data_IF_529105956492
#
_entry.id   IF_529105956492
#
_cell.length_a   1.000
_cell.length_b   1.000
_cell.length_c   1.000
_cell.angle_alpha   90.00
_cell.angle_beta   90.00
_cell.angle_gamma   90.00
#
_symmetry.space_group_name_H-M   'P 1'
#
loop_
_entity.id
_entity.type
_entity.pdbx_description
1 polymer ?
#
# COMPACT_ATOMS: atom_id res chain seq x y z
N UNK A 1 4.32 -21.41 12.76
CA UNK A 1 3.89 -20.28 11.95
C UNK A 1 3.21 -20.36 10.93
N UNK A 2 1.98 -19.34 10.63
CA UNK A 2 1.09 -18.71 9.95
C UNK A 2 1.41 -17.80 9.47
N UNK A 3 1.46 -17.52 8.02
CA UNK A 3 1.54 -16.29 7.53
C UNK A 3 0.25 -15.64 6.58
N UNK A 4 -0.23 -15.03 6.73
CA UNK A 4 -1.29 -14.24 5.62
C UNK A 4 -0.91 -13.08 5.11
N UNK A 5 -1.83 -13.44 3.35
CA UNK A 5 -0.93 -12.40 2.52
C UNK A 5 -1.92 -11.55 2.64
N UNK A 6 -1.48 -9.77 2.59
CA UNK A 6 -2.17 -9.20 2.84
C UNK A 6 -2.03 -8.29 1.39
N UNK A 7 -1.75 -8.94 0.34
CA UNK A 7 -1.19 -7.93 -0.80
C UNK A 7 -1.79 -8.13 -1.90
N UNK A 8 -2.62 -7.21 -2.88
CA UNK A 8 -3.46 -6.88 -4.01
C UNK A 8 -2.53 -7.83 -5.37
N UNK A 9 -2.77 -8.62 -5.64
CA UNK A 9 -1.89 -8.87 -6.78
C UNK A 9 -1.82 -7.91 -7.72
N UNK A 10 -0.27 -7.61 -8.94
CA UNK A 10 0.14 -7.18 -9.47
C UNK A 10 -0.33 -7.49 -10.72
N UNK A 11 -1.23 -6.97 -11.45
CA UNK A 11 -2.13 -7.66 -12.71
C UNK A 11 -2.39 -6.64 -13.73
N UNK A 12 -2.90 -6.54 -14.42
CA UNK A 12 -3.59 -5.79 -15.49
C UNK A 12 -5.04 -5.51 -15.20
N UNK A 13 -5.58 -4.29 -14.70
CA UNK A 13 -7.11 -3.89 -14.55
C UNK A 13 -7.27 -3.27 -15.55
N UNK A 14 -8.18 -3.47 -16.50
CA UNK A 14 -8.94 -2.29 -17.48
C UNK A 14 -10.11 -1.47 -16.26
N UNK A 15 -10.28 -1.53 -15.40
CA UNK A 15 -11.16 -0.53 -14.03
C UNK A 15 -9.79 0.40 -13.55
N UNK A 16 -8.92 -0.11 -13.24
CA UNK A 16 -7.67 0.81 -13.17
C UNK A 16 -8.24 2.43 -14.04
N UNK A 17 -7.48 3.61 -13.40
CA UNK A 17 -7.23 4.60 -14.53
C UNK A 17 -6.60 4.01 -15.20
N UNK A 18 -6.50 5.14 -16.37
CA UNK A 18 -5.48 4.09 -17.81
C UNK A 18 -3.77 4.99 -17.41
N UNK A 19 -3.66 5.44 -16.30
CA UNK A 19 -1.62 5.82 -16.48
C UNK A 19 -1.57 5.17 -14.57
N UNK A 20 -2.17 4.51 -14.01
CA UNK A 20 -2.34 2.91 -13.18
C UNK A 20 -2.34 1.92 -13.36
N UNK A 21 -2.51 1.47 -14.85
CA UNK A 21 -2.83 0.44 -15.77
C UNK A 21 -1.49 -0.34 -15.93
N UNK A 22 -1.14 -1.77 -15.27
CA UNK A 22 -0.18 -2.14 -14.81
C UNK A 22 -0.13 -3.31 -16.54
N UNK A 23 1.53 -2.82 -17.06
CA UNK A 23 2.04 -4.18 -18.16
C UNK A 23 2.61 -5.29 -17.86
N UNK A 24 2.42 -6.36 -17.99
CA UNK A 24 3.41 -7.52 -18.01
C UNK A 24 3.43 -7.88 -19.26
N UNK A 25 4.91 -8.34 -19.32
CA UNK A 25 5.11 -9.34 -20.69
C UNK A 25 5.30 -10.21 -20.48
N UNK A 26 5.08 -11.15 -20.64
CA UNK A 26 4.93 -12.70 -20.35
C UNK A 26 5.64 -13.51 -20.92
N UNK A 27 7.05 -14.24 -21.40
CA UNK A 27 7.73 -14.41 -21.90
C UNK A 27 7.83 -16.35 -21.81
N UNK A 28 7.47 -17.63 -23.00
CA UNK A 28 7.46 -18.64 -22.38
C UNK A 28 8.59 -19.54 -22.57
N UNK A 29 9.19 -20.58 -21.74
CA UNK A 29 10.25 -21.35 -21.89
C UNK A 29 10.20 -21.68 -23.50
N UNK A 30 9.66 -21.67 -24.46
CA UNK A 30 9.59 -22.18 -25.66
C UNK A 30 10.04 -21.14 -26.61
N UNK A 31 9.46 -19.86 -26.20
CA UNK A 31 10.25 -18.70 -27.10
C UNK A 31 11.23 -18.75 -26.50
N UNK A 32 11.79 -18.72 -25.06
CA UNK A 32 13.47 -18.08 -24.60
C UNK A 32 14.04 -19.21 -25.10
N UNK A 33 13.99 -20.37 -25.71
CA UNK A 33 14.93 -21.54 -26.07
C UNK A 33 14.91 -20.63 -27.51
N UNK A 34 13.81 -20.07 -27.96
CA UNK A 34 14.44 -20.08 -29.70
C UNK A 34 15.27 -18.50 -29.59
N UNK A 35 15.12 -17.73 -28.58
CA UNK A 35 15.99 -16.27 -28.40
C UNK A 35 17.58 -16.56 -27.76
N UNK A 36 17.67 -17.76 -27.24
CA UNK A 36 19.12 -18.55 -26.91
C UNK A 36 19.92 -19.26 -27.87
N UNK A 37 18.91 -19.89 -28.14
CA UNK A 37 19.79 -20.71 -30.11
C UNK A 37 20.18 -19.44 -31.17
N UNK A 38 19.22 -18.30 -31.19
CA UNK A 38 19.58 -17.58 -31.77
C UNK A 38 21.07 -16.48 -31.37
N UNK A 39 20.64 -16.15 -29.98
CA UNK A 39 21.79 -14.38 -29.20
C UNK A 39 22.80 -15.69 -29.11
N UNK A 40 23.26 -17.00 -28.42
CA UNK A 40 24.12 -17.38 -28.55
C UNK A 40 25.28 -18.59 -29.34
N UNK A 41 23.97 -18.65 -30.31
CA UNK A 41 24.36 -19.56 -32.18
C UNK A 41 24.75 -20.93 -31.38
N UNK A 42 23.67 -21.13 -29.89
CA UNK A 42 23.58 -22.71 -29.51
C UNK A 42 22.88 -23.86 -30.58
N UNK A 43 23.78 -24.86 -31.01
CA UNK A 43 22.89 -25.71 -31.82
C UNK A 43 21.92 -26.53 -31.24
N UNK A 44 20.70 -26.71 -31.27
CA UNK A 44 19.71 -27.63 -30.32
C UNK A 44 20.13 -29.04 -29.83
N UNK A 45 21.13 -29.69 -30.35
CA UNK A 45 21.58 -30.69 -30.21
C UNK A 45 22.62 -30.33 -28.85
N UNK A 46 23.13 -29.06 -28.59
CA UNK A 46 24.13 -29.20 -27.39
C UNK A 46 23.05 -28.74 -25.98
N UNK A 47 22.05 -28.81 -26.06
CA UNK A 47 21.19 -28.39 -24.72
C UNK A 47 20.84 -29.59 -24.12
N UNK A 48 20.98 -29.29 -22.74
CA UNK A 48 20.76 -30.27 -21.72
C UNK A 48 19.44 -31.50 -22.28
N UNK A 49 19.79 -32.40 -22.15
CA UNK A 49 18.23 -33.24 -21.99
C UNK A 49 17.53 -32.59 -21.23
N UNK A 50 15.96 -32.63 -21.65
CA UNK A 50 15.00 -31.80 -20.77
C UNK A 50 15.00 -30.32 -21.00
N UNK A 51 16.09 -30.27 -21.31
CA UNK A 51 15.62 -28.11 -21.08
C UNK A 51 14.65 -27.87 -22.16
N UNK A 52 13.63 -26.94 -21.81
CA UNK A 52 12.47 -26.72 -22.22
C UNK A 52 12.83 -24.74 -22.37
N UNK A 53 13.77 -24.56 -22.35
CA UNK A 53 14.05 -22.90 -22.31
C UNK A 53 14.09 -22.15 -20.69
N UNK A 54 13.87 -20.83 -20.39
CA UNK A 54 13.33 -20.24 -19.37
C UNK A 54 12.67 -19.58 -19.62
N UNK A 55 11.37 -19.34 -18.27
CA UNK A 55 10.44 -17.81 -18.47
C UNK A 55 10.74 -17.20 -17.72
N UNK A 56 10.93 -15.47 -18.78
CA UNK A 56 11.23 -14.51 -18.39
C UNK A 56 10.15 -13.49 -19.03
N UNK A 57 9.57 -12.87 -18.10
CA UNK A 57 8.68 -11.90 -17.15
C UNK A 57 9.06 -10.62 -17.44
N UNK A 58 8.38 -8.94 -18.08
CA UNK A 58 8.81 -8.02 -17.92
C UNK A 58 7.79 -7.02 -17.30
N UNK A 59 7.77 -6.53 -16.52
CA UNK A 59 6.53 -5.25 -16.11
C UNK A 59 7.51 -4.49 -17.06
N UNK A 60 6.36 -3.74 -17.95
CA UNK A 60 6.86 -2.84 -19.08
C UNK A 60 6.24 -1.67 -18.49
N UNK A 61 5.23 -1.09 -18.08
CA UNK A 61 4.78 -0.08 -17.03
C UNK A 61 3.91 -0.72 -15.86
N UNK A 62 4.33 0.26 -14.48
CA UNK A 62 3.72 -0.07 -13.55
C UNK A 62 4.02 1.38 -12.98
N UNK A 63 3.64 2.36 -11.94
CA UNK A 63 2.94 3.27 -11.55
C UNK A 63 3.79 3.05 -10.19
N UNK A 64 4.61 3.52 -8.97
CA UNK A 64 5.21 3.12 -7.87
C UNK A 64 4.16 2.92 -7.16
N UNK A 65 3.04 3.54 -7.05
CA UNK A 65 1.68 3.63 -6.04
C UNK A 65 0.68 2.41 -6.51
N UNK A 66 0.72 1.62 -7.84
CA UNK A 66 0.01 0.64 -8.58
C UNK A 66 -0.32 -0.70 -7.41
N UNK A 67 -1.03 -1.19 -7.12
CA UNK A 67 -1.55 -2.44 -6.38
C UNK A 67 -1.20 -2.47 -5.04
N UNK A 68 -0.37 -3.15 -4.06
CA UNK A 68 -0.45 -2.64 -2.52
C UNK A 68 1.11 -2.32 -2.74
N UNK A 69 0.91 -0.95 -2.44
CA UNK A 69 2.22 -0.27 -1.71
C UNK A 69 2.68 0.15 -0.77
N UNK A 70 3.55 0.67 -0.69
CA UNK A 70 3.95 1.90 0.67
C UNK A 70 4.42 3.16 0.00
N UNK A 71 3.29 4.58 0.63
CA UNK A 71 4.25 5.64 0.25
C UNK A 71 5.39 6.19 1.25
N UNK A 72 6.20 6.59 1.24
CA UNK A 72 7.64 7.37 1.51
C UNK A 72 6.74 8.97 1.95
N UNK A 73 7.75 9.48 2.85
CA UNK A 73 6.98 10.64 3.23
C UNK A 73 7.67 12.02 2.05
N UNK A 74 8.56 11.60 1.10
CA UNK A 74 8.38 12.53 -0.15
C UNK A 74 7.15 12.27 -0.98
N UNK A 75 6.51 11.31 -1.14
CA UNK A 75 5.04 11.20 -1.57
C UNK A 75 4.09 12.39 -1.13
N UNK A 76 4.56 12.86 0.30
CA UNK A 76 3.28 14.14 0.56
C UNK A 76 3.99 15.18 0.45
N UNK A 77 5.32 15.78 0.50
CA UNK A 77 5.75 17.11 0.29
C UNK A 77 7.37 16.53 0.31
N UNK A 78 7.62 17.43 -0.63
CA UNK A 78 9.58 17.59 -0.57
C UNK A 78 10.06 18.12 1.00
N UNK A 79 9.24 18.26 1.84
CA UNK A 79 9.72 18.60 3.02
C UNK A 79 9.10 18.13 4.26
N UNK A 80 9.67 17.66 5.30
CA UNK A 80 9.38 17.26 6.77
C UNK A 80 9.81 18.22 7.76
N UNK A 81 8.77 19.21 8.02
CA UNK A 81 9.05 20.10 9.36
C UNK A 81 10.87 20.23 8.70
N UNK A 82 10.71 21.05 7.61
CA UNK A 82 11.44 22.12 6.86
C UNK A 82 12.67 20.95 6.55
N UNK A 83 13.18 20.03 6.97
CA UNK A 83 14.08 18.95 6.17
C UNK A 83 13.68 18.34 5.16
N UNK A 84 14.51 17.96 4.59
CA UNK A 84 14.32 17.06 3.01
C UNK A 84 13.21 15.76 3.45
N UNK A 85 12.01 15.68 2.54
CA UNK A 85 11.36 14.39 2.90
C UNK A 85 12.50 13.21 2.17
N UNK A 86 12.30 11.65 3.04
CA UNK A 86 12.50 10.42 2.51
C UNK A 86 12.04 10.29 1.43
N UNK A 87 12.58 9.59 0.49
CA UNK A 87 12.36 8.65 -0.69
C UNK A 87 12.18 7.00 0.01
N UNK A 88 11.74 6.73 -1.29
CA UNK A 88 11.23 4.52 -0.44
C UNK A 88 12.41 4.16 -0.32
N UNK A 89 13.87 4.55 -0.68
CA UNK A 89 14.97 3.66 -0.89
C UNK A 89 16.05 4.39 0.37
N UNK A 90 14.72 5.54 1.25
CA UNK A 90 16.12 6.35 2.30
C UNK A 90 15.49 5.64 3.78
N UNK A 91 13.58 5.09 3.59
CA UNK A 91 13.30 4.63 4.80
C UNK A 91 14.27 3.86 5.67
N UNK A 92 13.97 3.87 7.09
CA UNK A 92 14.96 2.86 8.17
C UNK A 92 13.64 1.78 7.99
N UNK A 93 14.46 0.33 7.66
CA UNK A 93 13.86 -0.77 7.46
C UNK A 93 13.54 -1.27 8.97
N UNK A 94 13.59 -0.20 9.74
CA UNK A 94 13.36 -0.61 11.52
C UNK A 94 11.19 -0.37 11.20
N UNK A 95 10.98 0.71 10.60
CA UNK A 95 9.63 0.75 10.41
C UNK A 95 9.05 -0.01 9.62
N UNK A 96 9.75 -0.87 8.56
CA UNK A 96 9.10 -2.49 7.91
C UNK A 96 7.96 -3.31 8.47
N UNK A 97 8.73 -3.92 9.84
CA UNK A 97 8.61 -4.50 10.65
C UNK A 97 8.08 -4.71 12.05
N UNK A 98 6.86 -4.97 12.39
CA UNK A 98 6.45 -4.56 14.11
C UNK A 98 5.51 -5.69 14.18
N UNK A 99 5.10 -5.05 15.58
CA UNK A 99 3.43 -5.70 16.19
C UNK A 99 2.59 -5.23 14.90
N UNK A 100 1.18 -6.02 14.78
CA UNK A 100 0.61 -5.58 13.98
C UNK A 100 -0.66 -5.36 14.99
N UNK A 101 -1.43 -3.95 14.89
CA UNK A 101 -2.92 -3.97 15.34
C UNK A 101 -3.98 -3.13 14.38
N UNK A 102 -5.03 -4.35 14.07
CA UNK A 102 -5.89 -3.79 13.49
C UNK A 102 -6.98 -3.23 14.26
N UNK A 103 -7.10 -1.46 13.16
CA UNK A 103 -8.75 -0.84 13.99
C UNK A 103 -10.34 -1.37 12.94
N UNK A 104 -10.92 -2.15 13.22
CA UNK A 104 -11.92 -2.49 12.77
C UNK A 104 -12.91 -0.23 12.46
N UNK A 105 -12.90 -0.29 11.07
CA UNK A 105 -13.55 0.75 10.99
C UNK A 105 -14.24 0.08 9.72
N UNK A 106 -15.32 -0.77 9.49
CA UNK A 106 -16.05 -1.69 9.13
C UNK A 106 -16.94 -0.95 8.63
N UNK A 107 -17.52 -0.13 9.98
CA UNK A 107 -18.70 0.86 10.75
C UNK A 107 -18.70 1.79 9.34
N UNK A 108 -18.16 2.70 9.43
CA UNK A 108 -17.94 3.80 8.60
C UNK A 108 -18.23 3.84 6.92
N UNK A 109 -19.62 4.29 6.95
CA UNK A 109 -20.21 4.99 6.00
C UNK A 109 -19.22 5.35 4.78
N UNK A 110 -19.28 5.38 3.57
CA UNK A 110 -18.70 6.12 2.49
C UNK A 110 -18.23 7.55 2.80
N UNK A 111 -17.29 8.59 2.20
CA UNK A 111 -17.23 9.77 2.45
C UNK A 111 -17.39 10.23 4.28
N UNK A 112 -17.02 9.59 4.55
CA UNK A 112 -16.65 9.51 6.25
C UNK A 112 -15.69 9.15 6.75
N UNK A 113 -14.78 10.20 7.34
CA UNK A 113 -13.56 10.15 7.85
C UNK A 113 -13.43 9.29 9.40
N UNK A 114 -12.58 8.77 9.51
CA UNK A 114 -12.05 8.14 10.57
C UNK A 114 -11.54 9.27 11.33
N UNK A 115 -11.79 9.56 12.65
CA UNK A 115 -11.66 10.21 13.56
C UNK A 115 -10.86 9.44 14.90
N UNK A 116 -10.45 10.60 15.54
CA UNK A 116 -9.73 10.16 16.91
C UNK A 116 -10.49 9.40 17.88
N UNK A 117 -11.78 9.42 18.38
CA UNK A 117 -13.11 8.92 18.89
C UNK A 117 -12.97 7.53 18.33
N UNK A 118 -13.15 7.26 16.82
CA UNK A 118 -13.05 5.97 16.09
C UNK A 118 -12.51 4.74 16.66
N UNK A 119 -10.88 5.34 16.92
CA UNK A 119 -9.89 4.56 17.09
C UNK A 119 -9.96 4.31 18.43
N UNK A 120 -9.83 5.38 19.15
CA UNK A 120 -10.18 5.03 20.64
C UNK A 120 -11.06 3.78 21.12
N UNK A 121 -12.53 4.23 20.67
CA UNK A 121 -13.37 3.47 20.81
C UNK A 121 -13.39 1.94 20.62
N UNK A 122 -12.61 1.58 19.52
CA UNK A 122 -12.05 0.13 19.02
C UNK A 122 -10.96 -0.39 19.59
N UNK A 123 -9.74 0.44 20.01
CA UNK A 123 -8.61 -0.03 20.88
C UNK A 123 -9.84 -0.36 22.23
N UNK A 124 -10.34 0.40 22.76
CA UNK A 124 -11.14 0.02 24.20
C UNK A 124 -12.39 -1.83 23.90
N UNK A 125 -12.47 -1.48 22.91
CA UNK A 125 -13.13 -2.61 22.52
C UNK A 125 -12.73 -4.14 22.44
N UNK A 126 -11.70 -3.66 21.41
CA UNK A 126 -10.68 -5.25 21.38
C UNK A 126 -9.46 -5.56 22.42
N UNK A 127 -9.30 -4.17 23.46
CA UNK A 127 -8.43 -4.74 24.22
C UNK A 127 -7.03 -4.32 23.36
N UNK A 128 -6.52 -3.76 22.43
CA UNK A 128 -5.44 -3.55 21.94
C UNK A 128 -4.74 -2.12 22.31
N UNK A 129 -3.63 -2.55 22.06
CA UNK A 129 -2.73 -1.43 22.46
C UNK A 129 -1.63 -0.90 21.45
N UNK A 130 -1.91 0.36 21.31
CA UNK A 130 -0.64 0.68 20.39
C UNK A 130 0.29 1.07 21.19
N UNK A 131 2.22 0.42 21.04
CA UNK A 131 3.31 1.07 21.26
C UNK A 131 4.12 1.89 20.31
N UNK A 132 5.15 2.46 20.27
CA UNK A 132 5.93 2.89 19.45
C UNK A 132 6.58 1.79 18.34
N UNK A 133 6.36 2.00 17.36
CA UNK A 133 6.80 0.96 15.99
C UNK A 133 5.51 -0.26 16.04
N UNK A 134 4.56 -0.12 16.63
CA UNK A 134 3.93 -0.79 15.82
C UNK A 134 3.34 -0.22 14.92
N UNK A 135 2.56 -1.11 13.85
CA UNK A 135 2.27 -1.33 12.72
C UNK A 135 0.68 -0.81 12.22
N UNK A 136 0.26 -0.17 12.47
CA UNK A 136 -1.64 0.30 12.45
C UNK A 136 -2.23 -0.21 11.30
N UNK A 137 -2.76 -0.94 11.05
CA UNK A 137 -3.94 -1.61 9.76
C UNK A 137 -5.32 -1.20 9.95
N UNK A 138 -6.05 -0.66 9.46
CA UNK A 138 -7.43 0.15 9.13
C UNK A 138 -8.11 -0.86 8.16
N UNK A 139 -8.86 -1.75 8.98
CA UNK A 139 -9.86 -2.54 7.95
C UNK A 139 -11.16 -1.53 7.96
N UNK A 140 -11.64 -1.43 6.87
CA UNK A 140 -12.66 -0.66 6.41
C UNK A 140 -13.75 -1.55 5.22
N UNK A 141 -13.31 -3.01 4.98
CA UNK A 141 -13.91 -3.88 4.10
C UNK A 141 -13.77 -3.33 2.46
N UNK A 142 -13.42 -2.27 2.23
CA UNK A 142 -13.45 -1.87 0.83
C UNK A 142 -13.00 -2.91 -0.14
N UNK A 143 -11.48 -3.61 0.35
CA UNK A 143 -10.74 -4.33 -0.28
C UNK A 143 -12.02 -4.90 -1.31
N UNK A 144 -13.16 -5.25 -0.98
CA UNK A 144 -14.56 -6.26 -1.84
C UNK A 144 -14.58 -5.67 -2.94
N UNK A 145 -14.21 -4.14 -3.30
CA UNK A 145 -14.45 -3.43 -4.56
C UNK A 145 -13.34 -3.44 -5.29
N UNK A 146 -11.80 -4.39 -4.97
CA UNK A 146 -10.87 -5.02 -5.92
C UNK A 146 -11.34 -5.13 -6.83
N UNK A 147 -11.22 -4.37 -8.02
CA UNK A 147 -10.91 -5.18 -9.64
C UNK A 147 -12.28 -4.43 -10.22
N UNK A 148 -12.88 -3.27 -9.30
CA UNK A 148 -13.88 -2.85 -9.76
C UNK A 148 -14.06 -1.48 -10.23
N UNK A 149 -14.78 -0.55 -10.90
CA UNK A 149 -14.92 1.05 -10.62
C UNK A 149 -14.97 1.77 -9.44
N UNK A 150 -16.15 0.90 -8.68
CA UNK A 150 -16.12 1.50 -6.90
C UNK A 150 -14.61 1.75 -6.24
N UNK A 151 -13.71 0.95 -6.34
CA UNK A 151 -12.64 1.12 -5.83
C UNK A 151 -12.00 1.57 -5.54
N UNK A 152 -11.77 2.61 -6.50
CA UNK A 152 -11.45 4.37 -6.57
C UNK A 152 -12.28 5.38 -6.09
N UNK A 153 -13.70 4.79 -6.27
CA UNK A 153 -14.74 6.21 -5.70
C UNK A 153 -15.58 5.63 -4.61
N UNK A 154 -15.20 4.78 -4.33
CA UNK A 154 -16.24 4.78 -2.85
C UNK A 154 -14.87 4.67 -1.70
N UNK A 155 -15.24 4.81 -0.53
CA UNK A 155 -14.42 4.66 0.72
C UNK A 155 -14.47 5.83 1.91
N UNK A 156 -14.15 4.99 3.22
CA UNK A 156 -13.91 6.53 4.12
C UNK A 156 -12.54 6.82 4.09
N UNK A 157 -11.98 7.60 4.91
CA UNK A 157 -10.35 8.14 4.68
C UNK A 157 -10.02 8.39 6.76
N UNK A 158 -8.75 8.44 6.60
CA UNK A 158 -8.43 9.29 7.45
C UNK A 158 -8.52 10.40 7.81
N UNK A 159 -8.58 11.21 8.90
CA UNK A 159 -9.11 12.69 9.32
C UNK A 159 -7.39 13.22 9.49
N UNK A 160 -6.97 14.42 9.14
CA UNK A 160 -5.88 14.84 9.70
C UNK A 160 -5.41 14.32 10.97
N UNK A 161 -6.40 15.19 12.11
CA UNK A 161 -6.35 14.23 13.59
C UNK A 161 -5.92 13.13 13.84
N UNK A 162 -6.81 12.42 13.21
CA UNK A 162 -6.61 11.07 13.39
C UNK A 162 -5.16 10.45 13.33
N UNK A 163 -4.82 10.56 12.00
CA UNK A 163 -3.10 10.53 11.64
C UNK A 163 -2.60 11.01 12.63
N UNK A 164 -2.23 12.39 12.82
CA UNK A 164 -1.43 13.14 14.01
C UNK A 164 -1.45 12.23 15.42
N UNK A 165 -2.25 11.86 15.64
CA UNK A 165 -2.65 11.31 16.72
C UNK A 165 -2.11 10.05 17.18
N UNK A 166 -2.20 9.09 15.78
CA UNK A 166 -1.67 7.84 15.76
C UNK A 166 -0.06 8.21 15.76
N UNK A 167 0.62 8.85 14.97
CA UNK A 167 1.93 9.34 14.95
C UNK A 167 2.47 9.32 16.11
N UNK A 168 1.68 10.13 17.07
CA UNK A 168 2.43 10.57 18.34
C UNK A 168 2.06 9.51 19.43
N UNK A 169 1.75 8.63 18.89
CA UNK A 169 1.46 7.46 19.37
C UNK A 169 2.69 6.46 19.39
N UNK A 170 3.40 6.88 18.65
CA UNK A 170 5.05 6.39 18.09
C UNK A 170 4.72 5.37 16.79
N UNK A 171 3.57 5.73 16.10
CA UNK A 171 3.35 4.94 14.81
C UNK A 171 4.04 5.52 13.83
N UNK A 172 4.77 4.84 12.91
CA UNK A 172 5.50 5.20 11.77
C UNK A 172 5.02 4.44 10.22
N UNK A 173 4.46 3.58 10.48
CA UNK A 173 3.89 2.54 9.73
C UNK A 173 2.27 2.82 9.79
N UNK A 174 1.15 2.96 8.58
CA UNK A 174 -0.05 2.68 9.10
C UNK A 174 -0.62 2.21 7.62
N UNK A 175 -1.92 1.74 7.49
CA UNK A 175 -1.95 0.72 6.07
C UNK A 175 -3.16 0.58 5.82
N UNK A 176 -4.43 0.55 4.70
CA UNK A 176 -5.53 0.59 5.08
C UNK A 176 -5.90 -0.11 3.34
N UNK A 177 -6.87 -0.71 3.55
CA UNK A 177 -7.58 -1.67 2.83
C UNK A 177 -8.67 -1.46 1.80
N UNK A 178 -8.19 0.13 1.36
CA UNK A 178 -9.17 0.66 0.75
C UNK A 178 -8.13 1.57 -0.59
N UNK A 179 -8.67 2.06 -1.76
CA UNK A 179 -8.24 2.31 -2.71
C UNK A 179 -6.88 3.79 -2.63
N UNK A 180 -7.20 4.72 -1.15
CA UNK A 180 -6.62 5.84 -0.56
C UNK A 180 -5.96 5.82 0.92
N UNK A 181 -5.44 6.69 1.08
CA UNK A 181 -5.19 6.87 2.97
C UNK A 181 -6.68 8.17 3.42
N UNK A 182 -7.08 9.06 2.12
CA UNK A 182 -7.57 9.99 2.31
C UNK A 182 -9.09 9.55 2.04
N UNK A 183 -9.97 10.53 1.98
CA UNK A 183 -11.41 10.23 1.19
C UNK A 183 -11.22 10.40 -0.16
N UNK A 184 -11.71 9.20 -1.14
CA UNK A 184 -11.79 9.54 -2.28
C UNK A 184 -11.30 10.53 -2.96
N UNK A 185 -10.69 10.82 -4.05
CA UNK A 185 -9.87 11.86 -4.71
C UNK A 185 -11.45 12.87 -4.99
N UNK A 186 -12.04 12.31 -5.84
CA UNK A 186 -13.01 13.02 -6.76
C UNK A 186 -14.17 13.51 -5.72
N UNK A 187 -13.97 12.88 -5.00
CA UNK A 187 -15.22 13.38 -3.78
C UNK A 187 -14.22 14.38 -2.89
N UNK A 188 -13.09 14.29 -2.53
CA UNK A 188 -12.84 15.73 -2.03
C UNK A 188 -12.37 16.49 -2.78
N UNK A 189 -12.06 16.42 -3.84
CA UNK A 189 -11.93 17.57 -4.71
C UNK A 189 -13.35 18.55 -5.42
N UNK A 190 -14.51 17.90 -5.30
CA UNK A 190 -15.98 18.23 -5.20
C UNK A 190 -16.09 19.62 -4.11
N UNK A 191 -16.23 18.66 -2.70
CA UNK A 191 -16.25 18.70 -1.71
C UNK A 191 -15.52 20.56 -1.70
N UNK A 192 -14.05 20.07 -2.03
CA UNK A 192 -13.47 21.51 -1.86
C UNK A 192 -13.97 22.58 -2.76
N UNK A 193 -14.19 22.31 -3.80
CA UNK A 193 -14.81 23.30 -4.54
C UNK A 193 -16.60 23.55 -4.60
N UNK A 194 -17.11 23.03 -3.75
CA UNK A 194 -18.31 23.05 -3.49
C UNK A 194 -18.13 24.34 -2.05
N UNK A 195 -17.57 23.46 -1.12
CA UNK A 195 -17.04 24.73 -0.13
C UNK A 195 -16.56 25.90 -0.16
N UNK A 196 -15.58 26.09 -1.04
CA UNK A 196 -14.62 26.92 -1.28
C UNK A 196 -13.59 26.82 0.03
N UNK A 197 -13.01 25.72 0.38
CA UNK A 197 -12.26 25.76 1.08
C UNK A 197 -10.87 25.20 0.77
N UNK A 198 -9.80 25.41 0.78
CA UNK A 198 -8.33 25.21 0.46
C UNK A 198 -7.50 23.88 1.41
N UNK A 199 -8.17 23.59 2.54
CA UNK A 199 -7.64 22.65 3.45
C UNK A 199 -8.67 21.24 3.26
N UNK A 200 -9.38 20.98 2.27
CA UNK A 200 -10.14 20.05 2.80
C UNK A 200 -9.62 18.59 1.14
N UNK A 201 -8.65 18.90 0.76
CA UNK A 201 -8.40 17.63 -0.04
C UNK A 201 -7.03 17.71 0.67
N UNK A 202 -6.72 16.32 0.53
CA UNK A 202 -5.70 15.78 0.72
C UNK A 202 -5.17 16.04 2.42
N UNK A 203 -6.23 16.11 3.45
CA UNK A 203 -5.83 16.31 4.62
C UNK A 203 -4.86 15.35 5.23
N UNK A 204 -4.82 14.11 5.30
CA UNK A 204 -4.22 13.07 5.73
C UNK A 204 -2.82 12.77 5.48
N UNK A 205 -2.95 13.24 4.12
CA UNK A 205 -1.32 12.49 3.54
C UNK A 205 -0.26 14.07 3.78
N UNK A 206 -1.50 15.24 4.01
CA UNK A 206 -0.61 16.98 4.07
C UNK A 206 0.35 16.59 5.76
N UNK A 207 -0.55 16.02 6.45
CA UNK A 207 0.21 15.71 8.07
C UNK A 207 1.79 15.23 7.71
N UNK A 208 2.25 14.49 6.88
CA UNK A 208 3.84 14.53 6.50
C UNK A 208 4.79 15.21 5.99
N UNK A 209 3.75 16.74 5.81
CA UNK A 209 4.37 17.63 5.96
C UNK A 209 5.26 18.03 7.43
N UNK A 210 4.57 17.95 8.32
CA UNK A 210 4.82 18.53 9.57
C UNK A 210 5.38 17.02 10.38
N UNK A 211 4.91 16.24 10.05
CA UNK A 211 5.60 14.42 10.66
C UNK A 211 5.88 13.58 9.84
N UNK A 212 7.35 12.68 9.96
CA UNK A 212 7.38 11.63 9.24
C UNK A 212 6.90 10.27 9.67
N UNK A 213 6.24 9.80 8.43
CA UNK A 213 5.83 8.54 8.60
C UNK A 213 5.29 7.56 7.30
N UNK A 214 5.26 6.63 7.25
CA UNK A 214 4.60 6.00 5.62
C UNK A 214 3.46 5.56 6.05
N UNK A 215 2.66 5.29 4.86
CA UNK A 215 1.37 4.56 4.99
C UNK A 215 1.87 3.53 3.58
N UNK A 216 0.75 2.44 3.94
CA UNK A 216 0.04 1.37 2.95
C UNK A 216 -0.80 1.88 2.27
N UNK A 217 -1.31 1.61 0.94
CA UNK A 217 -2.88 1.36 0.63
C UNK A 217 -2.91 0.20 -0.55
N UNK A 218 -4.03 -0.03 -0.09
CA UNK A 218 -4.73 -1.20 -1.47
C UNK A 218 -4.13 -2.43 -0.77
N UNK A 219 -4.13 -2.83 0.59
CA UNK A 219 -4.37 -4.08 1.47
C UNK A 219 -5.43 -4.48 1.27
N UNK A 220 -5.41 -5.84 1.27
CA UNK A 220 -6.57 -7.24 1.07
C UNK A 220 -6.60 -8.22 2.18
N UNK A 221 -7.41 -8.86 2.20
CA UNK A 221 -7.75 -9.60 3.63
C UNK A 221 -7.37 -9.09 5.21
N UNK A 222 -7.77 -7.94 5.42
CA UNK A 222 -7.49 -7.37 6.64
C UNK A 222 -8.43 -7.96 7.88
N UNK A 223 -10.08 -7.90 7.19
CA UNK A 223 -10.40 -9.06 7.81
C UNK A 223 -10.65 -10.67 8.38
N UNK A 224 -9.35 -11.39 7.87
CA UNK A 224 -9.22 -12.26 8.23
C UNK A 224 -8.08 -12.38 9.47
N UNK A 225 -7.86 -11.02 10.02
CA UNK A 225 -7.02 -10.67 11.03
C UNK A 225 -7.67 -10.70 12.22
N UNK A 226 -6.74 -11.30 13.63
CA UNK A 226 -7.42 -10.78 14.86
C UNK A 226 -7.49 -8.97 15.09
N UNK A 227 -7.76 -8.70 16.01
CA UNK A 227 -7.12 -7.26 16.27
C UNK A 227 -5.61 -6.62 16.53
N UNK A 228 -5.05 -7.86 17.15
CA UNK A 228 -3.50 -7.53 17.56
C UNK A 228 -2.79 -9.66 17.67
N UNK A 229 -1.61 -9.37 18.08
CA UNK A 229 -1.51 -10.68 18.12
C UNK A 229 -0.32 -11.34 17.34
N UNK A 230 -0.11 -10.70 16.16
CA UNK A 230 0.75 -11.04 15.50
C UNK A 230 1.68 -9.66 14.65
N UNK A 231 3.10 -10.75 14.06
CA UNK A 231 3.78 -9.40 13.29
C UNK A 231 3.25 -8.80 11.83
N UNK A 232 4.02 -7.35 11.38
CA UNK A 232 3.53 -7.18 10.40
C UNK A 232 5.02 -7.15 9.73
N UNK A 233 4.81 -7.34 8.42
CA UNK A 233 6.67 -7.17 7.08
C UNK A 233 6.02 -6.39 5.60
N UNK A 234 6.57 -5.53 5.64
CA UNK A 234 6.26 -4.41 4.58
C UNK A 234 7.39 -3.67 3.45
N UNK A 235 8.30 -4.90 3.88
CA UNK A 235 9.34 -4.59 2.81
C UNK A 235 9.56 -3.39 1.94
N UNK A 236 9.32 -2.98 1.36
CA UNK A 236 9.10 -2.29 -0.57
C UNK A 236 10.46 -2.89 -0.90
N UNK A 237 10.17 -2.67 -2.47
CA UNK A 237 11.41 -2.80 -3.52
C UNK A 237 12.12 -1.01 -3.11
N UNK A 238 13.42 -1.83 -3.11
CA UNK A 238 14.36 -0.53 -2.98
C UNK A 238 14.74 0.47 -4.12
N UNK A 239 13.53 1.31 -4.94
CA UNK A 239 13.83 2.15 -6.06
C UNK A 239 14.61 3.64 -5.72
N UNK A 240 15.12 3.82 -6.34
CA UNK A 240 16.13 5.02 -5.71
C UNK A 240 15.76 6.28 -6.07
N UNK A 241 14.97 7.07 -5.23
CA UNK A 241 14.41 8.17 -4.87
C UNK A 241 13.42 8.27 -5.48
N UNK A 242 12.45 7.04 -5.29
CA UNK A 242 11.53 7.02 -5.88
C UNK A 242 10.11 7.34 -4.28
N UNK A 243 9.03 8.35 -5.17
CA UNK A 243 7.73 8.71 -3.64
C UNK A 243 7.37 7.21 -2.70
N UNK A 244 7.09 6.09 -3.39
CA UNK A 244 6.39 4.86 -3.13
C UNK A 244 7.26 3.88 -3.85
N UNK A 245 7.20 2.69 -3.22
CA UNK A 245 7.45 1.37 -3.94
C UNK A 245 6.12 0.13 -3.66
N UNK A 246 5.79 -1.07 -4.59
CA UNK A 246 5.35 -2.34 -4.07
C UNK A 246 5.68 -2.80 -3.17
N UNK A 247 4.93 -3.33 -2.15
CA UNK A 247 5.44 -4.33 -1.43
C UNK A 247 4.64 -5.37 -1.32
N UNK A 248 5.35 -6.65 -1.08
CA UNK A 248 4.32 -8.08 -0.24
C UNK A 248 4.20 -7.48 1.28
N UNK A 249 3.07 -7.27 1.34
CA UNK A 249 3.07 -7.27 2.69
C UNK A 249 1.89 -8.19 3.50
N UNK A 250 2.53 -8.98 4.89
CA UNK A 250 2.17 -10.10 5.12
C UNK A 250 2.27 -9.94 6.83
N UNK A 251 0.47 -10.69 7.62
CA UNK A 251 0.85 -10.81 8.82
C UNK A 251 1.40 -12.42 9.09
N UNK A 252 2.15 -12.10 10.27
CA UNK A 252 2.78 -13.13 10.66
C UNK A 252 2.93 -14.13 12.00
N UNK A 253 1.97 -15.15 12.25
CA UNK A 253 2.13 -15.40 13.51
C UNK A 253 2.52 -16.14 13.89
N UNK A 254 3.32 -16.34 15.54
CA UNK A 254 4.23 -17.51 16.06
C UNK A 254 3.74 -18.65 16.36
#
# INVERSE_FOLDING_TARGET
MKIIDLSKTIAYNKQDPWFMRIKIKHKTHRQSKGLIRFFLGLPAKLFPKGFEGWADDKIIGMGVHAATHIDAPWHYAPTVNGAPAKTIDEIPLEWCYGNGVVLDMTHKADFEQIMVADIRADLEKSGAVITPGTIVLIHTGRDKYVGTKEYAMRGTGMSAEATHWLIDQGVKVMGIDQWGFDLPLKYMAQQAKQLQRDDYFWQAHLVGQQKEYCHMEQLVNLGALPAFGFKVSVFPLKIKGASAAPARVVAIFE
#
